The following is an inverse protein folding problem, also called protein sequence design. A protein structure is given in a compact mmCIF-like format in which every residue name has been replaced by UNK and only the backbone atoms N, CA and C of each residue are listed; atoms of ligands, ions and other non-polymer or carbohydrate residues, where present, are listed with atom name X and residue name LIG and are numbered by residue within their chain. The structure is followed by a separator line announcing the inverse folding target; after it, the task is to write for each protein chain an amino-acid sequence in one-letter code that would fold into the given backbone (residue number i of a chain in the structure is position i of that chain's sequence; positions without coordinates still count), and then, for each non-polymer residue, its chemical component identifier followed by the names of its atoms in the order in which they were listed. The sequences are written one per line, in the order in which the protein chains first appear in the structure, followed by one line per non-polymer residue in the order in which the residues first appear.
data_IF_027342361689
#
_entry.id   IF_027342361689
#
_cell.length_a   1.000
_cell.length_b   1.000
_cell.length_c   1.000
_cell.angle_alpha   90.00
_cell.angle_beta   90.00
_cell.angle_gamma   90.00
#
_symmetry.space_group_name_H-M   'P 1'
#
loop_
_entity.id
_entity.type
_entity.pdbx_description
1 polymer ?
#
# COMPACT_ATOMS: atom_id res chain seq x y z
N UNK A 1 11.38 4.98 -31.10
CA UNK A 1 11.49 5.51 -29.97
C UNK A 1 11.07 6.34 -29.09
N UNK A 2 10.53 7.87 -30.30
CA UNK A 2 9.45 8.31 -29.55
C UNK A 2 8.02 8.25 -29.23
N UNK A 3 7.52 6.97 -29.67
CA UNK A 3 5.76 6.69 -29.77
C UNK A 3 6.17 5.88 -28.33
N UNK A 4 6.99 5.20 -28.43
CA UNK A 4 7.49 4.32 -26.72
C UNK A 4 7.45 5.02 -25.82
N UNK A 5 7.82 6.53 -25.66
CA UNK A 5 7.65 7.29 -24.87
C UNK A 5 6.46 7.94 -24.51
N UNK A 6 6.00 8.22 -25.30
CA UNK A 6 4.72 9.25 -24.80
C UNK A 6 4.11 8.29 -24.35
N UNK A 7 3.95 7.42 -24.12
CA UNK A 7 2.98 6.33 -23.73
C UNK A 7 3.77 6.39 -21.89
N UNK A 8 4.93 6.55 -21.45
CA UNK A 8 5.23 6.47 -20.41
C UNK A 8 5.57 7.95 -19.91
N UNK A 9 4.67 8.51 -19.16
CA UNK A 9 4.79 9.73 -18.75
C UNK A 9 3.97 9.30 -17.22
N UNK A 10 3.97 10.96 -16.64
CA UNK A 10 3.80 10.42 -15.05
C UNK A 10 2.09 10.19 -14.79
N UNK A 11 1.00 10.19 -15.70
CA UNK A 11 0.13 9.92 -15.28
C UNK A 11 0.04 8.20 -15.56
N UNK A 12 0.58 7.38 -16.43
CA UNK A 12 1.19 6.15 -16.56
C UNK A 12 1.84 5.73 -15.07
N UNK A 13 2.64 5.86 -14.79
CA UNK A 13 3.77 6.13 -13.25
C UNK A 13 2.76 5.73 -12.31
N UNK A 14 1.52 7.02 -12.02
CA UNK A 14 0.62 6.98 -10.89
C UNK A 14 -0.37 5.82 -11.44
N UNK A 15 -1.14 5.60 -12.15
CA UNK A 15 -1.78 4.70 -12.63
C UNK A 15 -1.24 3.28 -12.17
N UNK A 16 -0.03 2.83 -12.28
CA UNK A 16 0.66 1.26 -12.30
C UNK A 16 0.91 1.72 -10.57
N UNK A 17 1.53 2.44 -10.15
CA UNK A 17 1.99 2.86 -8.76
C UNK A 17 0.54 2.83 -7.87
N UNK A 18 -0.67 3.77 -7.97
CA UNK A 18 -1.75 3.85 -7.03
C UNK A 18 -2.32 1.89 -7.24
N UNK A 19 -2.12 1.33 -8.25
CA UNK A 19 -2.56 0.04 -8.08
C UNK A 19 -1.94 -1.25 -7.42
N UNK A 20 -0.51 -0.98 -7.68
CA UNK A 20 0.33 -1.55 -6.53
C UNK A 20 0.47 -1.45 -5.19
N UNK A 21 -0.39 -0.24 -5.36
CA UNK A 21 -0.25 0.59 -3.43
C UNK A 21 -1.10 -0.18 -3.53
N UNK A 22 -2.49 -0.31 -3.48
CA UNK A 22 -3.88 -0.87 -3.29
C UNK A 22 -3.19 -2.26 -2.89
N UNK A 23 -2.82 -2.67 -4.03
CA UNK A 23 -2.70 -4.83 -3.37
C UNK A 23 -1.61 -4.54 -2.39
N UNK A 24 -0.90 -3.59 -2.55
CA UNK A 24 0.51 -3.67 -1.05
C UNK A 24 -0.74 -3.52 0.07
N UNK A 25 -1.78 -2.34 0.24
CA UNK A 25 -2.06 -2.05 1.43
C UNK A 25 -3.29 -3.03 1.98
N UNK A 26 -3.52 -4.19 0.99
CA UNK A 26 -4.32 -5.35 1.20
C UNK A 26 -3.35 -6.14 1.78
N UNK A 27 -2.56 -6.21 1.57
CA UNK A 27 -1.61 -7.68 1.55
C UNK A 27 -0.57 -7.27 3.07
N UNK A 28 -0.20 -6.21 3.15
CA UNK A 28 0.06 -5.70 4.52
C UNK A 28 -1.08 -5.26 5.61
N UNK A 29 -2.45 -5.12 5.61
CA UNK A 29 -2.71 -5.30 6.39
C UNK A 29 -3.42 -6.67 6.61
N UNK A 30 -3.61 -7.15 5.94
CA UNK A 30 -3.60 -8.77 6.57
C UNK A 30 -2.20 -9.52 7.72
N UNK A 31 -1.14 -8.90 7.73
CA UNK A 31 -0.11 -8.80 8.11
C UNK A 31 -0.42 -8.24 10.07
N UNK A 32 -0.94 -8.90 10.30
CA UNK A 32 -1.08 -8.64 12.04
C UNK A 32 0.32 -8.46 12.67
N UNK A 33 -0.14 -8.00 13.88
CA UNK A 33 1.48 -8.26 14.52
C UNK A 33 1.23 -8.00 16.23
N UNK A 34 1.88 -7.25 16.70
CA UNK A 34 1.75 -6.61 18.56
C UNK A 34 0.90 -6.44 19.16
N UNK A 35 -0.68 -5.75 18.17
CA UNK A 35 -1.75 -5.68 18.48
C UNK A 35 -2.74 -7.22 18.39
N UNK A 36 -2.41 -8.04 17.77
CA UNK A 36 -2.60 -9.35 17.95
C UNK A 36 -2.32 -10.39 18.75
N UNK A 37 -1.71 -9.80 19.49
CA UNK A 37 -1.02 -10.91 20.45
C UNK A 37 -1.45 -10.24 22.16
N UNK A 38 -1.63 -11.79 22.92
CA UNK A 38 -2.25 -11.50 24.28
C UNK A 38 -1.38 -10.72 25.12
N UNK A 39 -0.17 -9.75 24.52
CA UNK A 39 0.50 -8.67 25.30
C UNK A 39 -0.10 -7.16 25.00
N UNK A 40 -0.92 -7.14 24.26
CA UNK A 40 -1.57 -6.05 24.08
C UNK A 40 -2.48 -5.46 24.99
N UNK A 41 -2.65 -4.91 25.81
CA UNK A 41 -3.63 -4.69 26.39
C UNK A 41 -4.26 -2.97 26.52
N UNK A 42 -4.28 -2.85 24.98
CA UNK A 42 -5.21 -1.06 24.33
C UNK A 42 -6.13 -1.90 23.30
N UNK A 43 -7.03 -0.84 23.22
CA UNK A 43 -8.10 -0.67 22.47
C UNK A 43 -8.07 -0.04 20.66
N UNK A 44 -6.24 0.30 20.65
CA UNK A 44 -5.76 0.80 19.65
C UNK A 44 -6.05 2.29 19.00
N UNK A 45 -6.33 2.87 20.69
CA UNK A 45 -6.43 4.28 20.53
C UNK A 45 -5.04 4.57 21.84
N UNK A 46 -4.51 6.04 21.38
CA UNK A 46 -3.81 6.55 22.49
C UNK A 46 -4.81 6.87 23.83
N UNK A 47 -4.39 7.35 24.82
CA UNK A 47 -5.60 7.80 26.51
C UNK A 47 -4.62 8.23 26.45
#
# INVERSE_FOLDING_TARGET
MDAALSGFNLGTVLVFGSGLFVIATFYFGTRGGYYNTDKYDGNGTAH
#
